data_IF_218549223297
#
_entry.id   IF_218549223297
#
_cell.length_a   1.000
_cell.length_b   1.000
_cell.length_c   1.000
_cell.angle_alpha   90.00
_cell.angle_beta   90.00
_cell.angle_gamma   90.00
#
_symmetry.space_group_name_H-M   'P 1'
#
loop_
_entity.id
_entity.type
_entity.pdbx_description
1 polymer ?
#
# COMPACT_ATOMS: atom_id res chain seq x y z
N UNK A 1 20.83 22.14 -17.72
CA UNK A 1 20.66 20.84 -16.93
C UNK A 1 19.10 20.67 -17.18
N UNK A 2 18.81 19.76 -18.18
CA UNK A 2 17.77 18.79 -18.04
C UNK A 2 16.91 18.50 -16.86
N UNK A 3 15.96 19.44 -16.50
CA UNK A 3 15.38 18.53 -15.10
C UNK A 3 14.52 17.20 -15.24
N UNK A 4 15.18 16.39 -14.76
CA UNK A 4 14.66 14.93 -14.42
C UNK A 4 13.24 15.07 -13.63
N UNK A 5 12.17 14.97 -14.88
CA UNK A 5 10.77 15.57 -14.26
C UNK A 5 10.30 13.77 -14.51
N UNK A 6 9.91 13.35 -13.23
CA UNK A 6 9.10 12.34 -12.82
C UNK A 6 7.68 12.47 -13.55
N UNK A 7 6.58 11.54 -13.82
CA UNK A 7 5.31 11.86 -14.70
C UNK A 7 4.28 11.63 -13.58
N UNK A 8 3.30 12.70 -13.65
CA UNK A 8 2.48 12.60 -12.62
C UNK A 8 1.81 11.31 -12.16
N UNK A 9 0.77 10.58 -11.57
CA UNK A 9 0.40 9.74 -11.41
C UNK A 9 -0.61 9.73 -12.19
N UNK A 10 -1.28 10.44 -13.01
CA UNK A 10 -2.37 10.71 -13.54
C UNK A 10 -1.92 10.13 -14.66
N UNK A 11 -1.26 10.41 -15.54
CA UNK A 11 -0.27 9.69 -16.37
C UNK A 11 0.32 8.95 -16.59
N UNK A 12 1.13 7.95 -15.71
CA UNK A 12 0.78 6.80 -15.39
C UNK A 12 -0.81 5.65 -15.62
N UNK A 13 -1.03 6.42 -14.55
CA UNK A 13 -2.61 5.90 -14.83
C UNK A 13 -3.29 5.85 -16.36
N UNK A 14 -2.79 6.75 -17.03
CA UNK A 14 -3.74 6.80 -18.59
C UNK A 14 -2.82 5.72 -19.37
N UNK A 15 -1.25 5.76 -18.75
CA UNK A 15 -0.78 4.58 -19.86
C UNK A 15 -0.59 3.42 -19.79
N UNK A 16 -1.17 3.00 -18.33
CA UNK A 16 -1.64 1.92 -17.77
C UNK A 16 -2.77 1.93 -18.30
N UNK A 17 -3.51 2.45 -18.38
CA UNK A 17 -5.14 2.33 -19.31
C UNK A 17 -5.22 1.97 -20.48
N UNK A 18 -4.37 3.05 -21.34
CA UNK A 18 -4.26 2.15 -23.03
C UNK A 18 -3.36 0.54 -22.70
N UNK A 19 -3.06 0.40 -21.66
CA UNK A 19 -1.86 -0.99 -22.04
C UNK A 19 -0.60 -0.68 -22.00
N UNK A 20 -0.07 0.92 -21.93
CA UNK A 20 1.17 0.46 -21.87
C UNK A 20 2.38 0.61 -21.03
N UNK A 21 3.53 -0.06 -20.99
CA UNK A 21 4.59 -0.05 -20.03
C UNK A 21 4.92 1.41 -19.26
N UNK A 22 5.50 1.36 -18.18
CA UNK A 22 5.69 2.56 -17.42
C UNK A 22 6.99 1.64 -16.76
N UNK A 23 7.44 2.77 -15.97
CA UNK A 23 8.28 2.56 -14.88
C UNK A 23 7.88 3.18 -13.74
N UNK A 24 7.88 2.39 -12.52
CA UNK A 24 7.89 2.53 -11.18
C UNK A 24 9.28 2.84 -10.29
N UNK A 25 9.36 3.51 -9.42
CA UNK A 25 10.57 4.39 -8.46
C UNK A 25 9.87 4.18 -7.32
N UNK A 26 10.65 3.62 -6.35
CA UNK A 26 10.39 3.57 -4.56
C UNK A 26 11.19 4.96 -4.37
N UNK A 27 11.15 5.00 -2.77
CA UNK A 27 11.99 5.85 -1.67
C UNK A 27 13.41 5.48 -2.22
N UNK A 28 14.30 6.47 -2.18
CA UNK A 28 15.57 6.31 -2.18
C UNK A 28 16.12 5.67 -0.84
N UNK A 29 15.40 5.79 0.44
CA UNK A 29 15.44 5.31 1.68
C UNK A 29 15.18 4.02 1.96
N UNK A 30 14.41 2.96 0.95
CA UNK A 30 13.98 1.94 0.29
C UNK A 30 14.95 1.13 -0.19
N UNK A 31 14.99 0.93 -1.94
CA UNK A 31 15.71 0.38 -2.24
C UNK A 31 15.79 1.32 -3.26
N UNK A 32 15.28 2.34 -3.67
CA UNK A 32 16.19 3.39 -4.60
C UNK A 32 16.01 2.72 -6.05
N UNK A 33 15.06 1.69 -6.14
CA UNK A 33 15.45 1.00 -7.18
C UNK A 33 14.03 1.35 -8.24
N UNK A 34 14.04 0.72 -9.74
CA UNK A 34 12.94 0.94 -10.50
C UNK A 34 12.56 0.18 -11.44
N UNK A 35 11.25 -0.64 -11.19
CA UNK A 35 10.83 -1.69 -11.96
C UNK A 35 10.06 -1.34 -13.30
N UNK A 36 10.48 -2.06 -14.65
CA UNK A 36 9.34 -2.23 -15.88
C UNK A 36 7.90 -2.53 -14.87
N UNK A 37 6.56 -1.77 -15.32
CA UNK A 37 5.77 -2.39 -15.42
C UNK A 37 4.86 -2.50 -16.22
N UNK A 38 3.61 -3.34 -15.85
CA UNK A 38 2.13 -3.45 -17.41
C UNK A 38 1.26 -4.44 -16.80
N UNK A 39 -0.16 -4.03 -16.75
CA UNK A 39 -1.13 -4.36 -16.30
C UNK A 39 -0.96 -6.12 -16.77
N UNK A 40 -1.42 -7.40 -16.76
CA UNK A 40 -1.66 -8.36 -17.03
C UNK A 40 -2.40 -8.47 -18.22
N UNK A 41 -3.69 -8.04 -18.08
CA UNK A 41 -4.40 -7.39 -19.21
C UNK A 41 -3.73 -7.44 -20.36
N UNK A 42 -2.91 -6.54 -20.34
CA UNK A 42 -1.53 -6.01 -21.99
C UNK A 42 -0.82 -6.87 -22.21
N UNK A 43 -0.37 -7.59 -20.61
CA UNK A 43 1.20 -8.34 -21.14
C UNK A 43 1.01 -9.54 -22.38
N UNK A 44 2.00 -9.62 -23.13
CA UNK A 44 2.17 -10.21 -24.27
C UNK A 44 3.30 -11.21 -24.00
N UNK A 45 4.30 -11.56 -24.98
CA UNK A 45 4.98 -12.42 -25.33
C UNK A 45 6.47 -11.08 -25.72
N UNK A 46 5.95 -9.94 -26.78
CA UNK A 46 6.72 -8.84 -26.57
C UNK A 46 6.95 -8.30 -25.58
N UNK A 47 5.95 -7.84 -24.72
CA UNK A 47 6.33 -6.90 -23.33
C UNK A 47 6.80 -8.22 -22.12
N UNK A 48 7.10 -9.05 -22.10
CA UNK A 48 7.52 -10.36 -21.68
C UNK A 48 9.23 -9.97 -21.71
N UNK A 49 9.30 -10.35 -23.63
CA UNK A 49 10.34 -10.24 -24.21
C UNK A 49 11.11 -8.88 -23.79
N UNK A 50 10.60 -7.74 -23.84
CA UNK A 50 11.39 -6.49 -23.55
C UNK A 50 11.47 -6.61 -22.05
N UNK A 51 11.03 -7.09 -20.70
CA UNK A 51 11.07 -7.24 -19.67
C UNK A 51 12.92 -8.05 -19.47
N UNK A 52 12.78 -8.74 -20.03
CA UNK A 52 13.83 -9.87 -20.12
C UNK A 52 14.79 -9.32 -20.97
N UNK A 53 14.98 -9.15 -21.66
CA UNK A 53 16.14 -8.55 -22.38
C UNK A 53 16.42 -7.17 -22.16
N UNK A 54 15.29 -5.76 -21.74
CA UNK A 54 16.30 -4.62 -21.20
C UNK A 54 15.71 -4.23 -19.87
N UNK A 55 15.39 -5.29 -19.26
CA UNK A 55 14.84 -5.24 -17.62
C UNK A 55 15.69 -6.14 -17.16
N UNK A 56 16.37 -6.92 -17.37
CA UNK A 56 16.89 -8.03 -16.99
C UNK A 56 16.94 -8.68 -15.26
N UNK A 57 15.96 -7.81 -14.79
CA UNK A 57 15.18 -8.52 -13.77
C UNK A 57 14.29 -9.66 -13.49
N UNK A 58 14.16 -9.96 -12.26
CA UNK A 58 13.27 -10.83 -12.15
C UNK A 58 11.70 -10.67 -12.68
N UNK A 59 11.18 -11.05 -13.96
CA UNK A 59 10.24 -11.39 -13.86
C UNK A 59 9.26 -11.68 -13.14
N UNK A 60 8.34 -11.09 -12.38
CA UNK A 60 7.20 -11.20 -11.02
C UNK A 60 6.13 -10.92 -11.73
N UNK A 61 5.29 -11.93 -11.40
CA UNK A 61 3.24 -11.86 -11.46
C UNK A 61 2.63 -11.11 -9.79
N UNK A 62 2.54 -9.64 -9.83
CA UNK A 62 2.08 -9.59 -8.40
C UNK A 62 0.82 -8.93 -8.68
N UNK A 63 -0.35 -10.20 -7.68
CA UNK A 63 -1.53 -10.43 -8.01
C UNK A 63 -2.22 -9.52 -6.30
N UNK A 64 -3.16 -9.78 -6.40
CA UNK A 64 -4.06 -9.38 -5.15
C UNK A 64 -3.77 -10.60 -4.16
N UNK A 65 -4.98 -10.73 -2.95
CA UNK A 65 -4.46 -11.63 -2.00
C UNK A 65 -5.86 -12.26 -2.39
N UNK A 66 -7.09 -11.77 -3.39
CA UNK A 66 -7.79 -12.70 -3.95
C UNK A 66 -7.61 -13.36 -4.96
N UNK A 67 -6.70 -13.14 -5.67
CA UNK A 67 -6.21 -13.96 -7.25
C UNK A 67 -5.47 -15.14 -6.62
N UNK A 68 -4.64 -14.71 -5.52
CA UNK A 68 -3.56 -15.81 -4.97
C UNK A 68 -4.72 -16.67 -4.28
N UNK A 69 -5.32 -16.45 -3.32
CA UNK A 69 -6.41 -17.67 -3.04
C UNK A 69 -7.35 -18.68 -3.90
N UNK A 70 -7.55 -18.01 -5.46
CA UNK A 70 -8.12 -18.71 -6.65
C UNK A 70 -7.18 -19.92 -7.11
N UNK A 71 -5.94 -19.21 -6.56
CA UNK A 71 -5.14 -20.15 -7.32
C UNK A 71 -4.36 -21.21 -5.85
N UNK A 72 -4.67 -21.28 -4.90
CA UNK A 72 -4.34 -21.75 -4.16
C UNK A 72 -2.98 -21.68 -3.43
N UNK A 73 -2.51 -20.35 -4.55
CA UNK A 73 -0.87 -20.23 -4.30
C UNK A 73 -0.37 -20.49 -2.63
N UNK A 74 0.70 -20.97 -2.07
CA UNK A 74 1.25 -20.44 -1.08
C UNK A 74 2.83 -20.19 -1.37
N UNK A 75 3.11 -19.58 0.33
CA UNK A 75 4.48 -19.01 0.02
C UNK A 75 5.56 -19.71 -0.11
N UNK A 76 6.68 -19.13 -0.59
CA UNK A 76 7.62 -20.17 -1.19
C UNK A 76 8.19 -20.14 0.25
N UNK A 77 8.26 -19.75 1.39
CA UNK A 77 9.18 -20.19 2.54
C UNK A 77 7.92 -19.98 3.85
N UNK A 78 7.30 -20.52 4.54
CA UNK A 78 6.50 -20.31 5.78
C UNK A 78 7.41 -19.17 6.86
N UNK A 79 8.40 -18.75 6.67
CA UNK A 79 9.42 -17.85 7.89
C UNK A 79 9.56 -17.25 6.64
N UNK A 80 9.20 -15.65 6.41
CA UNK A 80 9.80 -14.94 5.31
C UNK A 80 10.84 -13.76 6.03
N UNK A 81 12.21 -14.14 5.47
CA UNK A 81 13.26 -13.57 6.32
C UNK A 81 13.70 -12.64 5.27
N UNK A 82 13.70 -12.11 4.01
CA UNK A 82 13.92 -11.31 3.53
C UNK A 82 13.99 -10.19 3.69
N UNK A 83 14.72 -9.23 3.69
CA UNK A 83 14.95 -7.83 4.15
C UNK A 83 13.11 -7.04 3.71
N UNK A 84 12.84 -6.91 2.67
CA UNK A 84 11.52 -6.28 2.39
C UNK A 84 10.60 -6.75 3.04
N UNK A 85 10.74 -8.53 2.88
CA UNK A 85 9.27 -9.30 3.86
C UNK A 85 8.13 -9.29 2.22
N UNK A 86 8.86 -9.34 1.18
CA UNK A 86 7.91 -9.38 -0.21
C UNK A 86 7.53 -11.00 -0.17
N UNK A 87 6.11 -10.89 -0.61
CA UNK A 87 5.92 -12.13 -0.56
C UNK A 87 5.63 -13.45 -1.60
N UNK A 88 6.28 -13.61 -1.83
CA UNK A 88 6.50 -14.62 -3.31
C UNK A 88 6.16 -16.05 -2.52
N UNK A 89 5.12 -16.60 -3.92
CA UNK A 89 4.64 -17.69 -3.48
C UNK A 89 5.92 -18.62 -4.26
N UNK A 90 5.35 -19.84 -4.37
CA UNK A 90 5.75 -20.52 -5.36
C UNK A 90 5.49 -20.70 -6.84
N UNK A 91 6.43 -21.24 -7.55
CA UNK A 91 6.58 -20.69 -9.07
C UNK A 91 5.40 -21.24 -9.41
N UNK A 92 5.41 -20.65 -10.62
CA UNK A 92 3.91 -21.45 -11.29
C UNK A 92 4.14 -21.85 -13.04
N UNK A 93 3.06 -22.50 -13.40
CA UNK A 93 3.13 -22.65 -15.03
C UNK A 93 2.14 -22.75 -15.48
N UNK A 94 1.23 -22.35 -16.44
CA UNK A 94 0.11 -22.83 -17.50
C UNK A 94 -0.17 -24.22 -17.38
N UNK A 95 -1.08 -24.54 -16.74
CA UNK A 95 -0.81 -26.01 -17.48
C UNK A 95 -1.20 -26.65 -18.57
N UNK A 96 -1.26 -26.09 -19.42
CA UNK A 96 -1.71 -26.00 -20.82
C UNK A 96 -1.58 -25.44 -21.58
N UNK A 97 -1.20 -25.33 -22.95
CA UNK A 97 -0.55 -24.41 -23.95
C UNK A 97 0.89 -23.61 -23.87
N UNK A 98 1.40 -24.24 -22.71
CA UNK A 98 3.29 -24.06 -23.13
C UNK A 98 4.21 -25.48 -23.80
N UNK A 99 5.59 -24.78 -23.61
CA UNK A 99 5.89 -25.58 -23.93
C UNK A 99 7.48 -26.23 -22.80
N UNK A 100 8.32 -25.60 -22.56
CA UNK A 100 9.26 -25.70 -21.67
C UNK A 100 8.92 -24.71 -20.53
N UNK A 101 8.21 -23.59 -20.92
CA UNK A 101 7.55 -22.72 -20.17
C UNK A 101 8.51 -21.54 -19.72
N UNK A 102 9.69 -21.38 -20.56
CA UNK A 102 10.98 -20.05 -20.02
C UNK A 102 10.50 -19.29 -21.10
N UNK A 103 10.30 -19.41 -22.42
CA UNK A 103 9.52 -18.86 -23.45
C UNK A 103 8.90 -17.65 -22.68
N UNK A 104 9.70 -16.36 -23.67
CA UNK A 104 8.60 -15.40 -23.59
C UNK A 104 6.88 -15.29 -23.76
N UNK A 105 6.64 -16.09 -24.52
CA UNK A 105 5.55 -17.00 -25.49
C UNK A 105 4.77 -17.27 -24.11
N UNK A 106 5.49 -18.46 -23.43
CA UNK A 106 5.02 -19.39 -22.23
C UNK A 106 4.96 -18.74 -21.00
N UNK A 107 5.82 -17.62 -20.67
CA UNK A 107 5.56 -17.01 -19.33
C UNK A 107 4.35 -16.19 -19.83
N UNK A 108 4.16 -15.49 -20.82
CA UNK A 108 3.09 -14.55 -21.06
C UNK A 108 1.95 -15.36 -21.15
N UNK A 109 1.63 -16.75 -21.76
CA UNK A 109 0.97 -17.14 -21.65
C UNK A 109 0.21 -17.60 -19.85
N UNK A 110 1.35 -18.05 -19.45
CA UNK A 110 1.23 -18.19 -17.80
C UNK A 110 0.30 -17.21 -17.33
N UNK A 111 1.24 -16.39 -17.18
CA UNK A 111 0.76 -14.71 -16.56
C UNK A 111 -0.65 -14.45 -17.05
N UNK A 112 -1.01 -14.84 -18.15
CA UNK A 112 -2.56 -14.49 -18.71
C UNK A 112 -3.41 -15.69 -18.27
N UNK A 113 -3.07 -16.58 -17.93
CA UNK A 113 -4.39 -18.05 -17.50
C UNK A 113 -4.00 -17.50 -15.78
N UNK A 114 -3.04 -17.12 -14.57
CA UNK A 114 -3.16 -16.84 -13.56
C UNK A 114 -3.99 -15.58 -13.36
N UNK A 115 -4.17 -14.83 -14.13
CA UNK A 115 -4.95 -13.27 -14.19
C UNK A 115 -6.28 -13.32 -14.31
N UNK A 116 -6.91 -14.60 -15.11
CA UNK A 116 -8.32 -14.79 -15.07
C UNK A 116 -9.31 -14.07 -14.25
N UNK A 117 -10.02 -13.76 -14.69
CA UNK A 117 -11.24 -13.49 -13.41
C UNK A 117 -11.79 -14.85 -13.13
N UNK A 118 -12.66 -15.95 -13.89
CA UNK A 118 -12.21 -17.70 -13.54
C UNK A 118 -11.27 -18.07 -13.88
N UNK A 119 -10.59 -18.38 -12.40
CA UNK A 119 -9.37 -19.14 -12.27
C UNK A 119 -8.96 -20.19 -11.30
N UNK A 120 -8.70 -21.06 -11.28
CA UNK A 120 -8.67 -22.22 -10.26
C UNK A 120 -7.33 -22.67 -10.50
N UNK A 121 -6.66 -22.83 -9.21
CA UNK A 121 -5.40 -24.21 -8.93
C UNK A 121 -5.53 -25.38 -10.34
N UNK A 122 -6.78 -25.91 -10.80
CA UNK A 122 -6.74 -26.64 -11.72
C UNK A 122 -5.76 -26.23 -13.00
N UNK A 123 -6.17 -24.94 -13.58
CA UNK A 123 -5.10 -23.97 -14.51
C UNK A 123 -3.75 -24.10 -14.52
N UNK A 124 -3.61 -24.51 -13.37
CA UNK A 124 -2.23 -24.13 -12.96
C UNK A 124 -1.26 -25.32 -12.65
N UNK A 125 0.31 -25.24 -12.51
CA UNK A 125 1.02 -26.60 -12.32
C UNK A 125 2.13 -25.48 -11.40
N UNK A 126 2.81 -26.49 -10.63
CA UNK A 126 3.94 -25.71 -9.57
C UNK A 126 5.07 -27.29 -9.64
N UNK A 127 6.46 -26.66 -9.53
CA UNK A 127 7.06 -25.20 -10.18
C UNK A 127 6.90 -25.08 -11.34
N UNK A 128 7.27 -23.69 -11.86
CA UNK A 128 7.38 -22.98 -12.89
C UNK A 128 8.09 -21.86 -13.11
N UNK A 129 7.76 -21.49 -14.36
CA UNK A 129 8.83 -19.91 -14.66
C UNK A 129 8.49 -18.65 -14.39
N UNK A 130 7.33 -18.10 -13.69
CA UNK A 130 6.86 -17.78 -13.54
C UNK A 130 6.54 -17.46 -11.65
N UNK A 131 7.10 -16.34 -11.69
CA UNK A 131 7.12 -16.05 -9.58
C UNK A 131 5.92 -15.06 -9.59
N UNK A 132 4.83 -15.04 -8.65
CA UNK A 132 3.83 -14.66 -8.50
C UNK A 132 4.41 -14.23 -7.11
N UNK A 133 3.66 -12.83 -6.81
CA UNK A 133 3.85 -12.26 -5.44
C UNK A 133 2.72 -12.04 -4.75
N UNK A 134 2.15 -11.68 -3.31
CA UNK A 134 0.81 -11.19 -3.29
C UNK A 134 1.14 -9.60 -2.74
N UNK A 135 0.68 -8.82 -3.06
CA UNK A 135 0.10 -7.37 -3.07
C UNK A 135 -0.19 -7.72 -1.36
N UNK A 136 -0.40 -6.99 -0.75
CA UNK A 136 -0.66 -6.65 0.60
C UNK A 136 -2.09 -6.13 0.66
N UNK A 137 -3.08 -6.41 1.37
CA UNK A 137 -4.31 -6.11 1.35
C UNK A 137 -4.48 -4.09 2.06
N UNK A 138 -5.00 -3.63 0.90
CA UNK A 138 -4.62 -1.74 1.60
C UNK A 138 -4.10 -1.46 -0.01
N UNK A 139 -2.83 -2.39 -0.54
CA UNK A 139 -2.18 -1.42 -1.41
C UNK A 139 -0.95 -0.76 -1.00
N UNK A 140 -0.54 0.43 -1.41
CA UNK A 140 0.77 1.20 -1.58
C UNK A 140 0.47 1.64 0.23
N UNK A 141 -0.53 2.05 0.42
CA UNK A 141 -1.08 2.48 1.90
C UNK A 141 -0.88 1.60 2.94
N UNK A 142 -0.54 0.38 3.08
CA UNK A 142 -0.11 -0.78 3.47
C UNK A 142 1.05 -0.74 3.91
N UNK A 143 1.95 -0.82 2.72
CA UNK A 143 3.31 -1.35 2.03
C UNK A 143 3.63 -0.73 0.52
N UNK A 144 4.80 0.45 0.62
CA UNK A 144 5.15 1.20 -0.09
C UNK A 144 6.25 0.31 -1.19
N UNK A 145 5.64 -0.49 -1.49
CA UNK A 145 6.19 -1.59 -2.82
C UNK A 145 5.95 -1.32 -3.84
N UNK A 146 6.69 -1.82 -4.54
CA UNK A 146 6.79 -2.19 -6.61
C UNK A 146 5.60 -3.11 -6.93
N UNK A 147 5.08 -4.00 -5.56
CA UNK A 147 4.58 -5.22 -5.75
C UNK A 147 3.23 -4.51 -5.70
N UNK A 148 2.78 -3.33 -4.67
CA UNK A 148 1.40 -3.19 -4.07
C UNK A 148 1.56 -2.05 -5.14
N UNK A 149 1.96 -1.59 -5.45
CA UNK A 149 2.14 0.00 -6.29
C UNK A 149 1.63 -0.33 -7.95
N UNK A 150 2.34 -1.49 -8.37
CA UNK A 150 1.69 -2.20 -9.81
C UNK A 150 0.15 -2.92 -9.96
N UNK A 151 -0.24 -3.15 -8.62
CA UNK A 151 -1.57 -3.79 -8.22
C UNK A 151 -2.57 -2.60 -8.45
N UNK A 152 -1.97 -1.34 -7.47
CA UNK A 152 -2.99 -0.45 -7.45
C UNK A 152 -3.46 0.17 -8.79
N UNK A 153 -2.16 0.51 -9.35
CA UNK A 153 -2.10 1.43 -10.70
C UNK A 153 -2.96 0.96 -11.64
N UNK A 154 -2.93 -0.58 -11.60
CA UNK A 154 -3.92 -2.00 -12.50
C UNK A 154 -5.18 -1.27 -12.43
N UNK A 155 -5.72 -1.60 -11.05
CA UNK A 155 -7.15 -0.87 -10.34
C UNK A 155 -7.54 0.63 -10.58
N UNK A 156 -6.94 1.78 -10.70
CA UNK A 156 -6.96 2.77 -10.85
C UNK A 156 -7.12 2.93 -12.21
N UNK A 157 -6.33 2.46 -13.04
CA UNK A 157 -6.68 1.81 -14.79
C UNK A 157 -7.56 1.43 -14.88
N UNK A 158 -8.19 0.41 -14.29
CA UNK A 158 -9.72 -0.21 -14.41
C UNK A 158 -9.38 -1.50 -15.61
N UNK A 159 -8.38 -1.84 -15.43
CA UNK A 159 -7.53 -3.19 -15.20
C UNK A 159 -7.91 -4.57 -14.44
N UNK A 160 -7.47 -5.54 -14.52
CA UNK A 160 -7.38 -6.36 -13.38
C UNK A 160 -6.59 -6.25 -12.35
N UNK A 161 -7.11 -6.85 -11.00
CA UNK A 161 -5.64 -6.07 -9.98
C UNK A 161 -4.70 -7.24 -10.26
N UNK A 162 -4.13 -7.28 -10.76
CA UNK A 162 -2.49 -7.88 -11.18
C UNK A 162 -1.37 -6.97 -12.32
N UNK A 163 -0.54 -7.19 -12.11
CA UNK A 163 0.71 -6.88 -12.99
C UNK A 163 1.61 -7.47 -13.05
N UNK A 164 2.72 -7.50 -13.99
CA UNK A 164 3.69 -8.04 -14.11
C UNK A 164 4.71 -6.82 -14.08
N UNK A 165 6.01 -6.60 -13.19
CA UNK A 165 7.15 -6.12 -12.53
C UNK A 165 8.20 -6.93 -13.03
N UNK A 166 9.18 -5.94 -12.83
CA UNK A 166 10.58 -6.73 -13.41
C UNK A 166 11.56 -5.29 -13.48
N UNK A 167 12.44 -5.80 -12.07
CA UNK A 167 13.42 -4.74 -12.14
C UNK A 167 14.62 -4.66 -12.89
N UNK A 168 14.85 -3.50 -12.73
CA UNK A 168 15.67 -2.40 -14.56
C UNK A 168 17.09 -2.80 -13.63
N UNK A 169 18.31 -3.82 -14.45
CA UNK A 169 19.68 -3.68 -14.19
C UNK A 169 20.53 -3.07 -15.56
N UNK A 170 21.57 -2.42 -14.73
CA UNK A 170 22.97 -1.78 -15.94
C UNK A 170 23.17 -3.42 -16.65
N UNK A 171 24.15 -2.48 -17.54
CA UNK A 171 24.64 -3.75 -18.61
C UNK A 171 25.67 -4.58 -17.47
N UNK A 172 26.38 -4.08 -16.53
CA UNK A 172 27.16 -4.67 -16.15
C UNK A 172 27.01 -5.79 -14.47
N UNK A 173 24.80 -5.55 -14.79
CA UNK A 173 24.23 -6.72 -13.92
C UNK A 173 24.09 -5.71 -12.41
N UNK A 174 24.64 -4.49 -12.01
CA UNK A 174 24.23 -3.51 -11.02
C UNK A 174 22.49 -3.30 -11.18
N UNK A 175 21.96 -2.83 -10.14
CA UNK A 175 20.50 -2.07 -9.99
C UNK A 175 20.74 -0.79 -10.30
N UNK A 176 20.01 -0.33 -11.58
CA UNK A 176 19.73 0.86 -12.43
C UNK A 176 18.92 1.93 -11.09
N UNK A 177 20.08 2.91 -11.03
CA UNK A 177 19.12 4.11 -9.67
C UNK A 177 19.29 5.11 -10.36
N UNK A 178 18.36 6.47 -9.98
CA UNK A 178 18.68 7.73 -10.09
C UNK A 178 18.60 8.16 -11.74
N UNK A 179 20.39 8.87 -12.12
CA UNK A 179 20.09 8.72 -13.68
C UNK A 179 20.05 7.95 -14.43
N UNK A 180 20.52 6.69 -14.10
CA UNK A 180 20.57 5.08 -15.21
C UNK A 180 18.80 5.03 -15.48
N UNK A 181 18.16 5.42 -14.74
CA UNK A 181 16.41 5.16 -14.31
C UNK A 181 16.07 6.16 -15.48
N UNK A 182 16.63 7.12 -15.22
CA UNK A 182 16.32 8.25 -16.44
C UNK A 182 16.86 7.61 -18.14
N UNK A 183 18.12 7.35 -17.98
CA UNK A 183 18.71 7.34 -19.07
C UNK A 183 17.94 6.11 -20.33
N UNK A 184 17.19 5.22 -19.48
CA UNK A 184 16.38 3.85 -19.49
C UNK A 184 15.25 4.33 -20.11
N UNK A 185 14.74 5.20 -19.34
CA UNK A 185 13.29 5.88 -20.25
C UNK A 185 13.36 6.50 -20.92
N UNK A 186 14.65 7.50 -21.09
CA UNK A 186 14.48 8.16 -22.50
C UNK A 186 14.95 7.50 -23.64
N UNK A 187 15.76 6.00 -23.69
CA UNK A 187 16.50 5.19 -24.50
C UNK A 187 14.66 4.48 -24.66
N UNK A 188 14.02 4.31 -24.24
CA UNK A 188 12.99 3.31 -24.58
C UNK A 188 11.74 3.53 -24.78
N UNK A 189 11.76 5.42 -24.37
CA UNK A 189 10.24 6.14 -24.54
C UNK A 189 9.45 5.84 -23.64
N UNK A 190 9.70 5.52 -22.05
CA UNK A 190 9.02 5.02 -21.30
C UNK A 190 8.89 6.48 -20.43
N UNK A 191 7.87 6.44 -19.69
CA UNK A 191 7.29 7.27 -18.19
C UNK A 191 7.56 6.63 -17.36
N UNK A 192 8.40 7.60 -16.13
CA UNK A 192 8.51 7.62 -14.49
C UNK A 192 7.81 7.75 -13.54
N UNK A 193 6.91 6.88 -12.82
CA UNK A 193 6.44 7.67 -11.79
C UNK A 193 6.79 6.92 -10.70
N UNK A 194 6.92 7.81 -9.41
CA UNK A 194 6.86 7.45 -7.84
C UNK A 194 5.96 6.85 -6.90
N UNK A 195 6.23 5.71 -5.99
CA UNK A 195 5.36 5.08 -5.22
C UNK A 195 4.61 6.21 -4.48
N UNK A 196 5.41 7.10 -4.10
CA UNK A 196 5.25 8.34 -2.99
C UNK A 196 4.04 9.60 -3.70
N UNK A 197 4.18 9.71 -4.84
CA UNK A 197 2.92 10.22 -5.48
C UNK A 197 2.32 9.48 -5.61
N UNK A 198 2.19 8.61 -5.66
CA UNK A 198 1.15 7.14 -6.04
C UNK A 198 -0.29 7.16 -4.53
N UNK A 199 0.51 7.02 -3.09
CA UNK A 199 0.35 7.57 -2.00
C UNK A 199 0.01 8.54 -2.21
N UNK A 200 0.54 9.99 -1.69
CA UNK A 200 -0.56 11.24 -1.73
C UNK A 200 -1.48 10.99 -2.81
N UNK A 201 -1.54 10.77 -4.03
CA UNK A 201 -2.31 10.48 -4.60
C UNK A 201 -4.00 9.62 -4.44
N UNK A 202 -3.55 8.11 -3.55
CA UNK A 202 -5.01 7.78 -2.71
C UNK A 202 -4.92 8.05 -1.80
N UNK A 203 -4.60 8.72 -1.19
CA UNK A 203 -4.74 9.77 -0.07
C UNK A 203 -5.81 10.34 0.14
N UNK A 204 -5.66 11.63 -1.40
CA UNK A 204 -6.12 12.61 -1.56
C UNK A 204 -7.57 12.23 -2.09
N UNK A 205 -7.49 11.07 -3.15
CA UNK A 205 -8.70 10.34 -3.56
C UNK A 205 -9.33 9.47 -3.54
N UNK A 206 -8.94 8.64 -2.38
CA UNK A 206 -10.09 7.73 -1.37
C UNK A 206 -10.92 8.11 -0.53
N UNK A 207 -12.29 7.70 -0.08
CA UNK A 207 -12.42 7.45 1.42
C UNK A 207 -11.90 6.15 1.64
N UNK A 208 -11.08 7.10 2.71
CA UNK A 208 -10.09 5.75 3.44
C UNK A 208 -11.14 5.19 4.90
N UNK A 209 -12.47 6.08 5.54
CA UNK A 209 -13.03 5.81 6.65
C UNK A 209 -14.27 5.78 5.99
N UNK A 210 -15.21 5.15 6.72
CA UNK A 210 -16.47 5.24 7.02
C UNK A 210 -17.20 5.16 8.06
N UNK A 211 -18.36 6.35 7.91
CA UNK A 211 -18.99 6.11 8.95
C UNK A 211 -19.74 4.68 9.56
N UNK A 212 -19.65 3.81 10.66
CA UNK A 212 -20.43 2.95 10.89
C UNK A 212 -21.76 2.92 11.78
N UNK A 213 -21.74 4.03 12.76
CA UNK A 213 -22.31 4.13 13.87
C UNK A 213 -22.56 5.48 14.56
N UNK A 214 -23.36 6.50 14.66
CA UNK A 214 -23.58 7.16 15.70
C UNK A 214 -24.57 7.56 16.56
N UNK A 215 -24.50 8.05 17.70
CA UNK A 215 -25.42 7.79 19.20
C UNK A 215 -25.03 9.72 19.67
N UNK A 216 -26.34 9.67 20.56
CA UNK A 216 -25.99 10.38 21.54
C UNK A 216 -25.51 10.57 22.81
N UNK A 217 -24.66 11.36 23.45
CA UNK A 217 -23.84 10.49 25.39
C UNK A 217 -23.84 11.72 25.46
N UNK A 218 -24.27 11.48 27.25
CA UNK A 218 -23.59 12.85 28.20
C UNK A 218 -22.49 11.87 28.13
N UNK A 219 -21.31 12.85 28.68
CA UNK A 219 -20.13 12.33 29.06
C UNK A 219 -19.13 13.88 29.84
N UNK A 220 -19.36 13.56 31.42
CA UNK A 220 -18.69 14.77 31.72
C UNK A 220 -19.65 15.98 31.66
N UNK A 221 -20.82 15.55 31.96
CA UNK A 221 -21.70 16.29 32.10
C UNK A 221 -22.17 17.33 30.98
N UNK A 222 -21.37 16.90 29.75
CA UNK A 222 -21.96 17.51 28.43
C UNK A 222 -22.82 16.88 27.59
N UNK A 223 -23.71 17.34 26.70
CA UNK A 223 -24.00 16.37 25.49
C UNK A 223 -23.19 16.32 24.91
N UNK A 224 -22.78 15.42 24.15
CA UNK A 224 -22.20 14.98 22.66
C UNK A 224 -22.72 14.14 21.60
N UNK A 225 -22.15 14.30 20.50
CA UNK A 225 -22.89 13.14 19.55
C UNK A 225 -21.90 12.39 19.08
N UNK A 226 -21.68 11.03 19.08
CA UNK A 226 -20.37 10.23 19.21
C UNK A 226 -20.25 9.60 17.85
N UNK A 227 -19.62 9.36 16.96
CA UNK A 227 -19.44 9.25 15.96
C UNK A 227 -18.51 7.98 15.73
N UNK A 228 -18.77 6.71 15.60
CA UNK A 228 -17.74 5.62 14.97
C UNK A 228 -17.65 5.43 13.64
N UNK A 229 -16.13 5.56 13.18
CA UNK A 229 -15.64 5.21 12.13
C UNK A 229 -14.84 4.10 11.84
N UNK A 230 -15.13 3.50 10.84
CA UNK A 230 -14.28 2.25 10.68
C UNK A 230 -12.95 2.67 9.32
N UNK A 231 -11.90 2.18 9.61
CA UNK A 231 -10.99 2.05 8.62
C UNK A 231 -11.28 1.33 7.64
N UNK A 232 -11.13 1.56 6.37
CA UNK A 232 -11.23 0.69 5.32
C UNK A 232 -10.08 -0.39 4.74
N UNK A 233 -8.94 -0.12 5.69
CA UNK A 233 -7.42 -0.30 5.41
C UNK A 233 -7.47 -1.49 6.18
N UNK A 234 -7.58 -1.68 7.05
CA UNK A 234 -7.61 -2.52 8.25
C UNK A 234 -8.57 -2.71 9.34
N UNK A 235 -10.01 -2.44 9.02
CA UNK A 235 -11.21 -2.83 9.48
C UNK A 235 -11.38 -1.99 11.38
N UNK A 236 -10.05 -1.10 11.65
CA UNK A 236 -10.51 -0.62 12.86
C UNK A 236 -11.13 0.52 12.59
N UNK A 237 -11.50 0.85 14.33
CA UNK A 237 -12.11 1.93 14.35
C UNK A 237 -11.94 3.07 15.12
N UNK A 238 -12.46 4.34 14.95
CA UNK A 238 -11.86 5.33 15.42
C UNK A 238 -13.37 5.92 16.04
N UNK A 239 -13.20 6.88 16.63
CA UNK A 239 -14.81 7.70 16.91
C UNK A 239 -14.38 9.46 17.28
N UNK A 240 -15.18 9.89 16.81
CA UNK A 240 -15.20 11.16 17.24
C UNK A 240 -16.17 11.63 18.34
N UNK A 241 -16.20 12.57 19.54
CA UNK A 241 -17.02 13.31 20.62
C UNK A 241 -17.22 14.63 19.51
N UNK A 242 -18.54 14.79 19.27
CA UNK A 242 -18.94 16.20 18.59
C UNK A 242 -20.21 16.83 19.79
N UNK A 243 -19.36 18.01 20.28
CA UNK A 243 -19.91 18.92 20.41
C UNK A 243 -20.71 20.13 20.05
N UNK A 244 -22.21 20.33 19.94
CA UNK A 244 -22.81 21.39 19.13
C UNK A 244 -23.12 21.21 17.45
N UNK A 245 -23.21 22.01 16.99
CA UNK A 245 -23.61 22.45 15.42
C UNK A 245 -22.17 22.27 14.64
N UNK A 246 -21.60 21.14 13.70
CA UNK A 246 -20.53 22.06 13.19
C UNK A 246 -21.31 21.63 11.39
N UNK A 247 -21.01 23.49 11.29
CA UNK A 247 -22.10 23.90 9.84
C UNK A 247 -20.69 24.55 9.18
N UNK A 248 -21.18 24.29 7.86
CA UNK A 248 -20.23 25.61 7.04
C UNK A 248 -20.04 27.23 6.95
N UNK A 249 -18.87 27.57 7.19
CA UNK A 249 -18.48 28.88 7.71
C UNK A 249 -18.20 29.02 9.38
N UNK A 250 -18.31 27.89 9.97
CA UNK A 250 -17.80 27.62 11.66
C UNK A 250 -16.52 27.06 11.48
N UNK A 251 -16.01 27.57 12.30
CA UNK A 251 -14.77 26.31 12.58
C UNK A 251 -14.38 25.77 13.76
N UNK A 252 -14.54 24.82 13.82
CA UNK A 252 -14.69 24.20 15.29
C UNK A 252 -13.43 24.05 16.04
N UNK A 253 -13.23 24.14 17.32
CA UNK A 253 -11.93 23.38 17.99
C UNK A 253 -12.03 21.98 17.92
N UNK A 254 -10.75 21.41 17.46
CA UNK A 254 -10.67 19.63 17.64
C UNK A 254 -9.23 19.85 18.16
N UNK A 255 -9.21 18.38 18.80
CA UNK A 255 -8.28 17.62 19.45
C UNK A 255 -8.11 16.25 18.49
N UNK A 256 -7.15 16.09 18.72
CA UNK A 256 -7.03 14.67 18.06
C UNK A 256 -5.95 13.83 18.82
N UNK A 257 -6.50 12.46 19.43
CA UNK A 257 -6.11 11.89 20.33
C UNK A 257 -5.80 10.56 20.01
N UNK A 258 -4.41 10.05 19.90
CA UNK A 258 -3.94 8.70 19.78
C UNK A 258 -4.10 7.71 21.44
N UNK A 259 -4.96 6.80 20.89
CA UNK A 259 -5.36 5.61 22.16
C UNK A 259 -4.48 4.38 22.20
N UNK A 260 -3.26 4.71 22.87
CA UNK A 260 -2.69 3.21 23.45
C UNK A 260 -3.12 2.89 24.46
N UNK A 261 -3.69 1.62 24.81
CA UNK A 261 -4.09 0.93 25.84
C UNK A 261 -3.26 1.16 26.92
N UNK A 262 -1.75 0.09 26.66
CA UNK A 262 -1.37 0.29 27.99
C UNK A 262 -0.88 1.59 28.51
N UNK A 263 -0.50 2.71 27.28
CA UNK A 263 0.09 3.72 28.32
C UNK A 263 -1.64 4.58 29.13
N UNK A 264 -2.64 4.43 28.41
CA UNK A 264 -3.76 4.88 29.24
C UNK A 264 -4.30 4.17 30.62
N UNK A 265 -4.41 2.82 30.36
CA UNK A 265 -5.30 1.71 31.38
C UNK A 265 -4.11 1.49 32.60
N UNK A 266 -2.35 0.91 32.03
CA UNK A 266 -1.51 0.56 32.74
C UNK A 266 -0.55 1.83 33.15
N UNK A 267 -0.34 2.84 32.80
CA UNK A 267 0.69 3.47 32.87
C UNK A 267 0.38 4.91 33.73
N UNK A 268 -0.39 5.35 33.13
CA UNK A 268 -1.18 6.54 33.75
C UNK A 268 -2.48 6.26 34.44
N UNK A 269 -3.24 5.00 34.73
CA UNK A 269 -3.88 4.64 36.00
C UNK A 269 -5.24 6.14 35.76
N UNK A 270 -5.13 6.90 34.80
CA UNK A 270 -5.97 7.98 34.67
C UNK A 270 -6.23 8.55 33.32
N UNK A 271 -6.91 9.19 33.39
CA UNK A 271 -7.29 9.84 31.77
C UNK A 271 -6.01 10.93 31.21
N UNK A 272 -4.96 10.92 30.58
CA UNK A 272 -4.18 12.01 30.51
C UNK A 272 -4.29 13.23 31.31
N UNK A 273 -3.32 14.08 31.99
CA UNK A 273 -3.90 15.27 32.33
C UNK A 273 -4.20 16.06 30.86
N UNK A 274 -3.76 15.60 29.48
CA UNK A 274 -4.18 16.83 28.19
C UNK A 274 -5.65 16.47 27.99
N UNK A 275 -6.09 15.44 28.45
CA UNK A 275 -7.13 14.99 28.02
C UNK A 275 -8.47 15.62 29.05
N UNK A 276 -8.03 16.07 30.42
CA UNK A 276 -8.65 16.76 31.10
C UNK A 276 -8.62 17.92 30.90
N UNK A 277 -7.57 18.87 30.36
CA UNK A 277 -7.49 20.23 30.12
C UNK A 277 -8.03 20.62 28.68
N UNK A 278 -8.16 19.55 27.82
CA UNK A 278 -9.16 20.06 26.12
C UNK A 278 -10.27 19.83 27.23
N UNK A 279 -10.77 18.62 27.92
CA UNK A 279 -12.29 18.97 28.04
C UNK A 279 -12.67 20.46 29.16
N UNK A 280 -12.03 20.65 29.98
CA UNK A 280 -12.27 21.50 30.55
C UNK A 280 -11.88 22.90 29.12
N UNK A 281 -11.06 23.10 28.25
CA UNK A 281 -11.27 23.91 27.36
C UNK A 281 -12.35 23.96 26.33
N UNK A 282 -12.88 22.59 26.77
CA UNK A 282 -14.06 22.77 25.14
C UNK A 282 -15.37 23.37 26.26
N UNK A 283 -15.15 23.22 27.39
CA UNK A 283 -16.55 23.54 28.44
C UNK A 283 -16.90 24.80 27.83
N UNK A 284 -16.14 26.09 27.67
CA UNK A 284 -16.09 27.24 27.12
C UNK A 284 -16.45 27.24 25.84
N UNK A 285 -16.48 26.47 24.93
CA UNK A 285 -16.86 26.40 23.47
C UNK A 285 -18.31 25.67 23.07
N UNK A 286 -18.97 26.12 21.82
CA UNK A 286 -20.38 25.77 21.61
C UNK A 286 -19.95 24.35 20.69
N UNK A 287 -19.27 24.43 20.02
CA UNK A 287 -18.22 24.10 18.89
C UNK A 287 -16.74 23.19 18.49
N UNK A 288 -16.71 21.88 19.36
CA UNK A 288 -15.68 21.44 19.74
C UNK A 288 -15.81 20.00 18.82
N UNK A 289 -14.72 19.44 18.42
CA UNK A 289 -14.64 18.17 17.85
C UNK A 289 -13.25 17.42 18.59
N UNK A 290 -13.46 16.11 19.28
CA UNK A 290 -12.24 15.30 19.97
C UNK A 290 -12.44 14.01 18.96
N UNK A 291 -11.14 13.98 18.51
CA UNK A 291 -11.44 12.57 17.58
C UNK A 291 -10.37 12.09 18.34
N UNK A 292 -10.66 10.20 18.38
CA UNK A 292 -10.09 9.26 19.20
C UNK A 292 -9.47 8.31 18.12
N UNK A 293 -7.85 8.32 17.58
CA UNK A 293 -7.25 7.46 16.61
C UNK A 293 -7.13 5.73 17.63
N UNK A 294 -7.51 5.06 17.18
CA UNK A 294 -7.11 3.60 17.82
C UNK A 294 -6.08 3.58 17.62
N UNK A 295 -4.61 3.21 18.23
CA UNK A 295 -3.26 2.63 17.69
C UNK A 295 -3.42 1.33 17.27
N UNK A 296 -3.19 1.36 16.46
CA UNK A 296 -3.32 -0.07 15.10
C UNK A 296 -2.10 -1.18 15.13
N UNK A 297 -0.63 -0.42 15.68
CA UNK A 297 0.33 -0.97 15.58
C UNK A 297 0.33 -2.23 16.27
N UNK A 298 0.71 -3.54 15.85
CA UNK A 298 0.69 -4.69 16.89
C UNK A 298 1.63 -4.85 17.71
N UNK A 299 2.80 -3.72 17.70
CA UNK A 299 3.93 -4.26 18.53
C UNK A 299 3.62 -2.73 19.44
N UNK A 300 2.34 -2.24 19.75
CA UNK A 300 2.00 -0.80 20.75
C UNK A 300 2.53 -1.09 21.93
N UNK A 301 1.54 -2.51 22.57
CA UNK A 301 2.04 -2.68 23.76
C UNK A 301 3.74 -2.83 24.16
N UNK A 302 4.17 -3.87 23.41
CA UNK A 302 5.47 -4.31 23.57
C UNK A 302 6.61 -2.87 23.58
N UNK A 303 6.15 -2.07 22.61
CA UNK A 303 6.99 -0.92 22.31
C UNK A 303 6.99 -0.18 23.24
N UNK A 304 5.45 0.46 23.71
CA UNK A 304 4.97 0.93 25.03
C UNK A 304 6.05 0.75 26.43
N UNK A 305 5.49 -0.66 26.34
CA UNK A 305 6.19 -1.13 27.97
C UNK A 305 8.23 -0.61 27.67
N UNK A 306 8.88 -0.65 26.29
CA UNK A 306 9.80 -0.92 25.95
C UNK A 306 10.16 0.69 26.22
N UNK A 307 9.81 1.87 25.68
CA UNK A 307 10.19 3.15 25.85
C UNK A 307 9.86 3.43 27.67
N UNK A 308 8.98 2.86 28.19
CA UNK A 308 8.73 3.44 29.82
C UNK A 308 9.91 2.43 30.50
N UNK A 309 10.58 1.64 30.10
CA UNK A 309 11.76 1.39 31.21
C UNK A 309 12.78 1.81 30.74
N UNK A 310 13.09 2.64 29.59
CA UNK A 310 13.92 3.34 29.46
C UNK A 310 13.82 4.73 29.13
N UNK A 311 12.87 5.16 29.95
CA UNK A 311 12.56 6.74 30.72
C UNK A 311 12.38 7.75 29.32
N UNK A 312 12.14 7.15 28.17
CA UNK A 312 11.92 8.24 27.08
C UNK A 312 10.53 8.09 26.67
N UNK A 313 9.87 8.16 27.73
CA UNK A 313 8.22 8.55 27.57
C UNK A 313 7.74 10.20 27.81
N UNK A 314 8.52 10.96 28.20
CA UNK A 314 8.48 12.12 28.18
C UNK A 314 8.60 12.88 26.94
N UNK A 315 9.79 12.67 25.83
CA UNK A 315 10.21 13.36 25.18
C UNK A 315 9.56 13.18 24.01
N UNK A 316 8.30 12.49 23.85
CA UNK A 316 7.82 12.19 22.57
C UNK A 316 6.10 13.00 22.96
N UNK A 317 6.03 14.06 24.04
CA UNK A 317 3.81 14.50 24.27
C UNK A 317 4.60 15.79 24.30
N UNK A 318 5.34 16.70 23.78
CA UNK A 318 5.28 18.24 23.82
C UNK A 318 5.28 18.95 22.70
N UNK A 319 4.81 18.07 21.25
CA UNK A 319 4.84 18.63 19.72
C UNK A 319 2.91 18.95 19.93
#
# INVERSE_FOLDING_TARGET
MQKNNYSSIETIIKIARKGGMYILVDDEKRENEGDLVISTSDSNAKNINFMAKHGRGLICLALDSLQARKLNLSLMSPINQSRNKTAFTISIEAKKGVTTGISAKDRAHTIRIASKKKVSKKDIVSPGHVFPIIARDGGVLVRAGHTEASVDISKLAKKNNSAVICEIMNEDGTMAKGQDLFNFAKKHKLKIGKIEDLISYRLKKEKLVKLKKFSNIKFNSQNYKIKIYENLLDGSEHFALIKGKIKKGIIPRVRVISSNVVQNYLINQQLPNSFNKTLNYFKKFNNCVLIFIKDTNLKSVSQTLKDYKNKDFYKKGND
#
